data_IF_094978798626
#
_entry.id   IF_094978798626
#
_cell.length_a   1.000
_cell.length_b   1.000
_cell.length_c   1.000
_cell.angle_alpha   90.00
_cell.angle_beta   90.00
_cell.angle_gamma   90.00
#
_symmetry.space_group_name_H-M   'P 1'
#
loop_
_entity.id
_entity.type
_entity.pdbx_description
1 polymer ?
#
# COMPACT_ATOMS: atom_id res chain seq x y z
N UNK A 1 55.13 -11.35 -23.81
CA UNK A 1 53.82 -10.93 -24.36
C UNK A 1 52.73 -11.67 -24.58
N UNK A 2 52.43 -12.43 -24.04
CA UNK A 2 51.20 -13.39 -24.07
C UNK A 2 50.09 -13.35 -22.86
N UNK A 3 50.68 -12.62 -21.83
CA UNK A 3 50.04 -12.58 -20.61
C UNK A 3 49.04 -11.27 -20.85
N UNK A 4 49.41 -10.19 -21.52
CA UNK A 4 48.59 -9.35 -21.57
C UNK A 4 47.57 -9.27 -22.79
N UNK A 5 47.30 -10.04 -23.44
CA UNK A 5 46.65 -10.58 -24.46
C UNK A 5 45.00 -11.72 -23.64
N UNK A 6 45.42 -11.89 -22.65
CA UNK A 6 44.58 -13.06 -21.83
C UNK A 6 43.79 -11.94 -21.07
N UNK A 7 44.72 -10.50 -19.72
CA UNK A 7 43.74 -10.17 -19.49
C UNK A 7 43.10 -8.67 -20.15
N UNK A 8 43.47 -8.30 -20.88
CA UNK A 8 42.56 -8.08 -22.27
C UNK A 8 41.29 -8.39 -22.72
N UNK A 9 41.61 -9.78 -22.83
CA UNK A 9 40.19 -10.16 -23.12
C UNK A 9 39.23 -10.81 -22.01
N UNK A 10 39.71 -10.84 -20.88
CA UNK A 10 39.09 -11.15 -19.31
C UNK A 10 38.28 -9.83 -19.32
N UNK A 11 38.88 -8.36 -19.35
CA UNK A 11 38.90 -7.69 -19.01
C UNK A 11 37.13 -6.92 -20.05
N UNK A 12 37.46 -6.89 -21.62
CA UNK A 12 36.89 -7.01 -22.59
C UNK A 12 35.31 -7.99 -22.14
N UNK A 13 35.68 -9.51 -21.65
CA UNK A 13 34.28 -10.30 -21.66
C UNK A 13 33.74 -9.45 -19.93
N UNK A 14 34.36 -9.12 -19.98
CA UNK A 14 33.74 -8.58 -18.16
C UNK A 14 33.16 -7.38 -18.32
N UNK A 15 32.98 -6.24 -19.33
CA UNK A 15 32.75 -4.75 -19.59
C UNK A 15 31.54 -5.61 -20.42
N UNK A 16 31.43 -6.86 -21.55
CA UNK A 16 30.08 -7.10 -22.07
C UNK A 16 29.54 -7.59 -21.61
N UNK A 17 29.67 -8.18 -20.31
CA UNK A 17 29.03 -8.63 -18.97
C UNK A 17 27.88 -7.43 -18.26
N UNK A 18 28.69 -6.98 -18.37
CA UNK A 18 28.13 -5.60 -17.51
C UNK A 18 27.12 -5.24 -18.27
N UNK A 19 27.22 -4.72 -19.79
CA UNK A 19 26.15 -4.32 -20.32
C UNK A 19 24.80 -4.44 -20.71
N UNK A 20 25.10 -6.24 -20.81
CA UNK A 20 24.02 -6.77 -21.18
C UNK A 20 22.50 -7.64 -19.17
N UNK A 21 22.71 -6.64 -19.00
CA UNK A 21 21.60 -6.66 -17.95
C UNK A 21 20.67 -5.81 -18.20
N UNK A 22 19.17 -6.40 -18.37
CA UNK A 22 18.08 -5.80 -19.24
C UNK A 22 17.97 -4.29 -18.20
N UNK A 23 18.10 -3.26 -18.66
CA UNK A 23 17.59 -2.30 -17.99
C UNK A 23 15.94 -1.70 -17.29
N UNK A 24 15.46 -3.16 -17.68
CA UNK A 24 13.94 -2.59 -17.81
C UNK A 24 13.63 -3.55 -16.16
N UNK A 25 14.64 -4.51 -15.74
CA UNK A 25 14.28 -5.20 -14.78
C UNK A 25 14.86 -4.25 -13.31
N UNK A 26 15.76 -3.37 -13.72
CA UNK A 26 16.24 -2.19 -12.98
C UNK A 26 15.23 -1.13 -12.43
N UNK A 27 14.40 -0.84 -13.18
CA UNK A 27 13.48 0.02 -12.86
C UNK A 27 12.24 -0.47 -12.63
N UNK A 28 11.90 -1.75 -12.63
CA UNK A 28 10.85 -2.19 -12.62
C UNK A 28 11.25 -2.48 -10.41
N UNK A 29 12.24 -3.29 -10.36
CA UNK A 29 12.49 -3.31 -8.70
C UNK A 29 12.65 -1.72 -7.74
N UNK A 30 13.15 -0.85 -9.00
CA UNK A 30 13.09 0.68 -8.16
C UNK A 30 11.80 0.93 -7.98
N UNK A 31 10.56 0.85 -8.76
CA UNK A 31 9.34 1.26 -8.38
C UNK A 31 8.81 0.45 -7.38
N UNK A 32 9.04 -1.12 -7.23
CA UNK A 32 8.40 -1.70 -6.47
C UNK A 32 9.31 -1.46 -5.39
N UNK A 33 10.24 -0.74 -4.87
CA UNK A 33 11.09 -0.06 -3.64
C UNK A 33 10.27 0.82 -3.26
N UNK A 34 10.11 1.98 -3.89
CA UNK A 34 9.22 2.97 -3.57
C UNK A 34 7.75 2.81 -3.05
N UNK A 35 7.12 1.38 -3.52
CA UNK A 35 5.91 1.33 -3.18
C UNK A 35 6.16 0.99 -1.57
N UNK A 36 7.38 0.00 -1.68
CA UNK A 36 7.65 -0.39 -0.14
C UNK A 36 7.62 1.15 0.19
N UNK A 37 8.32 1.47 0.24
CA UNK A 37 8.67 2.78 0.92
C UNK A 37 7.40 3.83 1.54
N UNK A 38 6.35 3.99 0.52
CA UNK A 38 5.31 4.63 0.87
C UNK A 38 4.52 3.59 1.59
N UNK A 39 4.22 2.39 1.82
CA UNK A 39 3.44 1.63 2.42
C UNK A 39 4.41 1.81 3.75
N UNK A 40 5.72 1.56 4.12
CA UNK A 40 5.89 2.03 5.69
C UNK A 40 5.94 3.19 5.70
N UNK A 41 6.01 4.39 5.48
CA UNK A 41 5.73 5.84 5.74
C UNK A 41 4.20 5.48 6.06
N UNK A 42 3.06 5.25 5.47
CA UNK A 42 1.73 5.17 5.63
C UNK A 42 1.88 4.41 7.44
N UNK A 43 2.28 3.05 7.53
CA UNK A 43 2.04 2.12 8.53
C UNK A 43 2.86 3.15 9.87
N UNK A 44 3.91 3.64 9.45
CA UNK A 44 4.58 4.56 10.67
C UNK A 44 3.83 5.78 11.39
N UNK A 45 3.32 6.63 10.40
CA UNK A 45 2.24 7.66 10.40
C UNK A 45 0.34 7.33 11.10
N UNK A 46 0.15 5.86 11.33
CA UNK A 46 -0.69 5.45 11.65
C UNK A 46 -0.64 4.70 12.80
N UNK A 47 0.69 4.75 13.16
CA UNK A 47 1.14 4.08 14.43
C UNK A 47 1.04 5.30 15.81
N UNK A 48 2.21 6.16 14.58
CA UNK A 48 2.18 7.25 15.46
C UNK A 48 0.82 7.65 15.98
N UNK A 49 -0.55 7.68 15.12
CA UNK A 49 -1.82 8.23 15.49
C UNK A 49 -2.37 7.41 16.72
N UNK A 50 -2.27 6.27 16.35
CA UNK A 50 -2.68 5.21 17.65
C UNK A 50 -2.12 5.18 18.67
N UNK A 51 -0.73 5.45 18.79
CA UNK A 51 -0.12 5.73 20.58
C UNK A 51 -0.70 7.43 20.72
N UNK A 52 -0.73 8.17 19.88
CA UNK A 52 -1.70 9.28 20.79
C UNK A 52 -2.95 9.41 21.23
N UNK A 53 -3.53 8.87 20.52
CA UNK A 53 -4.97 7.56 21.01
C UNK A 53 -4.86 7.19 22.36
N UNK A 54 -3.86 6.64 22.69
CA UNK A 54 -3.44 5.34 23.67
C UNK A 54 -3.52 6.61 24.63
N UNK A 55 -2.53 7.24 24.22
CA UNK A 55 -2.36 8.28 25.49
C UNK A 55 -3.16 9.56 26.20
N UNK A 56 -4.22 9.86 24.81
CA UNK A 56 -5.90 10.31 25.70
C UNK A 56 -6.56 10.06 26.23
N UNK A 57 -6.68 8.21 25.95
CA UNK A 57 -7.44 7.32 26.76
C UNK A 57 -7.02 7.10 28.28
N UNK A 58 -5.66 7.45 28.24
CA UNK A 58 -4.72 6.99 29.35
C UNK A 58 -5.11 8.17 30.45
N UNK A 59 -4.68 9.40 29.53
CA UNK A 59 -4.99 10.52 30.45
C UNK A 59 -6.39 10.62 30.94
N UNK A 60 -7.54 10.13 30.02
CA UNK A 60 -9.27 10.33 30.69
C UNK A 60 -8.99 9.22 31.50
N UNK A 61 -8.82 8.06 31.65
CA UNK A 61 -9.21 7.27 32.67
C UNK A 61 -8.45 7.94 34.16
N UNK A 62 -7.31 8.42 34.35
CA UNK A 62 -6.77 9.13 35.22
C UNK A 62 -7.62 10.35 35.89
N UNK A 63 -8.06 11.03 35.24
CA UNK A 63 -8.92 12.49 35.45
C UNK A 63 -10.29 11.60 35.86
N UNK A 64 -11.00 10.80 35.19
CA UNK A 64 -12.42 9.86 35.73
C UNK A 64 -11.72 9.62 37.14
N UNK A 65 -10.95 8.97 37.49
CA UNK A 65 -9.89 7.96 39.11
C UNK A 65 -10.31 9.58 40.00
N UNK A 66 -9.44 10.24 39.53
CA UNK A 66 -9.56 11.71 40.28
C UNK A 66 -10.64 12.16 40.72
N UNK A 67 -11.81 12.16 39.95
CA UNK A 67 -13.18 12.74 39.99
C UNK A 67 -13.51 11.52 41.01
N UNK A 68 -13.59 10.65 40.76
CA UNK A 68 -14.64 9.67 41.55
C UNK A 68 -13.55 9.45 43.13
N UNK A 69 -12.18 9.82 43.55
CA UNK A 69 -11.43 9.99 44.87
C UNK A 69 -11.79 11.41 45.33
N UNK A 70 -12.12 12.69 44.28
CA UNK A 70 -12.90 13.79 45.09
C UNK A 70 -14.68 13.47 45.43
N UNK A 71 -15.22 12.98 44.75
CA UNK A 71 -16.36 13.00 45.27
C UNK A 71 -16.63 11.76 46.53
N UNK A 72 -16.09 11.12 46.86
CA UNK A 72 -16.32 10.55 48.60
C UNK A 72 -15.77 11.22 49.31
N UNK A 73 -15.31 12.61 49.10
CA UNK A 73 -14.59 13.82 50.04
C UNK A 73 -15.81 15.26 49.95
N UNK A 74 -16.47 14.74 49.19
CA UNK A 74 -17.59 16.21 49.18
C UNK A 74 -18.87 16.25 50.08
N UNK A 75 -18.97 16.92 50.71
CA UNK A 75 -20.34 17.52 51.62
C UNK A 75 -21.56 17.47 50.33
N UNK A 76 -22.97 17.28 51.15
CA UNK A 76 -24.02 17.47 50.39
C UNK A 76 -24.56 18.96 49.39
N UNK A 77 -23.70 20.01 50.09
CA UNK A 77 -23.74 21.34 49.32
C UNK A 77 -22.87 21.85 48.16
N UNK A 78 -22.09 21.03 48.10
CA UNK A 78 -21.48 21.18 47.00
C UNK A 78 -21.77 20.37 45.27
N UNK A 79 -22.91 19.89 45.40
CA UNK A 79 -23.40 18.74 44.52
C UNK A 79 -23.99 19.49 43.16
N UNK A 80 -24.51 21.00 43.17
CA UNK A 80 -24.82 21.29 42.37
C UNK A 80 -23.69 21.63 41.63
N UNK A 81 -22.64 22.41 41.81
CA UNK A 81 -21.08 22.51 41.21
C UNK A 81 -20.67 21.78 40.56
N UNK A 82 -20.73 20.39 41.32
CA UNK A 82 -20.09 18.95 40.87
C UNK A 82 -20.99 18.35 39.61
N UNK A 83 -22.20 18.12 40.07
CA UNK A 83 -23.20 17.76 38.83
C UNK A 83 -22.84 18.32 37.14
N UNK A 84 -22.34 19.83 37.26
CA UNK A 84 -21.75 20.58 35.84
C UNK A 84 -20.75 20.06 35.30
N UNK A 85 -19.70 20.33 35.81
CA UNK A 85 -18.37 19.64 36.38
C UNK A 85 -17.96 17.86 35.28
N UNK A 86 -19.21 16.79 36.43
CA UNK A 86 -19.63 15.42 35.76
C UNK A 86 -20.20 16.12 34.67
N UNK A 87 -20.85 16.75 34.06
CA UNK A 87 -21.91 17.11 32.96
C UNK A 87 -20.38 16.84 31.84
N UNK A 88 -19.67 18.07 31.54
CA UNK A 88 -18.79 18.41 31.22
C UNK A 88 -17.45 17.28 30.91
N UNK A 89 -17.19 16.49 32.01
CA UNK A 89 -16.41 15.47 32.06
C UNK A 89 -17.04 14.28 30.80
N UNK A 90 -18.42 14.23 31.14
CA UNK A 90 -18.72 12.99 30.64
C UNK A 90 -19.07 13.38 29.07
N UNK A 91 -19.22 14.79 28.71
CA UNK A 91 -19.25 15.18 27.47
C UNK A 91 -18.45 14.79 26.75
N UNK A 92 -17.12 15.31 27.40
CA UNK A 92 -15.47 15.40 26.84
C UNK A 92 -15.34 13.94 26.60
N UNK A 93 -15.98 12.89 27.46
CA UNK A 93 -15.29 11.66 27.58
C UNK A 93 -16.38 11.27 26.30
N UNK A 94 -17.78 11.48 25.99
CA UNK A 94 -18.17 11.15 24.67
C UNK A 94 -17.69 11.24 23.10
N UNK A 95 -17.05 12.58 23.09
CA UNK A 95 -16.59 13.45 21.81
C UNK A 95 -15.64 12.91 21.91
N UNK A 96 -14.48 12.29 22.85
CA UNK A 96 -12.85 11.73 22.39
C UNK A 96 -13.50 9.98 22.46
N UNK A 97 -14.44 9.52 22.75
CA UNK A 97 -14.54 8.21 22.38
C UNK A 97 -15.11 8.21 21.05
N UNK A 98 -15.61 8.94 20.51
CA UNK A 98 -16.10 9.16 19.01
C UNK A 98 -14.88 9.88 18.12
N UNK A 99 -13.84 10.28 18.65
CA UNK A 99 -12.70 10.68 17.57
C UNK A 99 -11.86 9.28 17.46
N UNK A 100 -11.88 8.45 19.01
CA UNK A 100 -11.39 6.84 18.81
C UNK A 100 -12.35 6.07 18.42
N UNK A 101 -13.38 6.21 17.49
CA UNK A 101 -14.28 5.12 16.84
C UNK A 101 -13.90 5.69 15.49
N UNK A 102 -14.14 7.01 14.76
CA UNK A 102 -13.78 7.98 14.02
C UNK A 102 -11.81 7.11 13.74
N UNK A 103 -11.31 7.40 14.11
CA UNK A 103 -9.65 7.01 14.14
C UNK A 103 -9.31 5.34 13.62
N UNK A 104 -10.19 4.93 14.28
CA UNK A 104 -10.40 2.76 14.12
C UNK A 104 -10.92 2.50 13.25
N UNK A 105 -11.77 3.76 12.37
CA UNK A 105 -12.63 3.39 11.23
C UNK A 105 -11.68 3.80 10.09
N UNK A 106 -10.78 4.97 10.15
CA UNK A 106 -9.93 5.18 9.09
C UNK A 106 -8.75 4.05 8.96
N UNK A 107 -8.42 4.17 10.59
CA UNK A 107 -7.11 2.79 10.52
C UNK A 107 -7.84 1.73 9.73
N UNK A 108 -8.95 0.71 10.04
CA UNK A 108 -9.52 -0.40 9.15
C UNK A 108 -9.39 0.17 7.46
N UNK A 109 -9.74 0.89 7.62
CA UNK A 109 -10.01 1.47 5.41
C UNK A 109 -8.19 1.72 5.25
N UNK A 110 -7.45 2.07 5.75
CA UNK A 110 -6.23 2.10 5.19
C UNK A 110 -5.62 1.01 5.38
N UNK A 111 -5.27 -0.02 6.52
CA UNK A 111 -5.14 -1.41 6.59
C UNK A 111 -5.76 -2.14 5.35
N UNK A 112 -7.23 -1.85 4.46
CA UNK A 112 -7.50 -2.73 3.73
C UNK A 112 -6.73 -2.17 2.36
N UNK A 113 -6.44 -0.85 2.36
CA UNK A 113 -5.80 -0.16 1.05
C UNK A 113 -4.14 -0.97 1.08
N UNK A 114 -4.03 -0.73 2.33
CA UNK A 114 -2.12 -1.60 2.10
C UNK A 114 -1.99 -2.84 1.66
N UNK A 115 -3.22 -3.85 2.30
CA UNK A 115 -3.47 -5.14 1.93
C UNK A 115 -3.97 -5.27 0.36
N UNK A 116 -4.42 -4.73 -0.39
CA UNK A 116 -4.62 -4.33 -1.49
C UNK A 116 -3.65 -4.30 -2.20
N UNK A 117 -2.49 -2.93 -2.07
CA UNK A 117 -1.70 -2.72 -2.53
C UNK A 117 -0.17 -3.74 -2.53
N UNK A 118 -0.58 -4.57 -1.42
CA UNK A 118 -0.06 -6.02 -1.65
C UNK A 118 -0.19 -6.61 -2.63
N UNK A 119 -1.38 -7.10 -2.90
CA UNK A 119 -1.99 -7.84 -4.12
C UNK A 119 -1.67 -7.19 -5.11
N UNK A 120 -1.50 -5.95 -5.79
CA UNK A 120 -1.23 -5.41 -6.85
C UNK A 120 0.55 -5.56 -7.22
N UNK A 121 1.13 -5.97 -6.20
CA UNK A 121 2.78 -5.88 -6.44
C UNK A 121 3.20 -7.41 -6.13
N UNK A 122 2.13 -8.11 -5.67
CA UNK A 122 2.44 -9.71 -5.70
C UNK A 122 1.82 -10.24 -7.16
N UNK A 123 1.03 -9.24 -7.58
CA UNK A 123 -0.09 -10.01 -9.19
C UNK A 123 1.44 -9.30 -10.78
N UNK A 124 1.79 -8.36 -10.23
CA UNK A 124 2.22 -7.41 -11.20
C UNK A 124 3.72 -8.47 -11.20
N UNK A 125 4.38 -8.76 -9.83
CA UNK A 125 5.96 -9.50 -9.94
C UNK A 125 5.62 -10.91 -10.55
N UNK A 126 4.67 -11.38 -10.51
CA UNK A 126 3.91 -13.29 -10.93
C UNK A 126 3.64 -12.44 -12.41
N UNK A 127 2.95 -11.83 -12.85
CA UNK A 127 2.78 -11.78 -14.25
C UNK A 127 3.93 -11.35 -15.11
N UNK A 128 4.87 -10.44 -14.71
CA UNK A 128 5.47 -9.61 -15.26
C UNK A 128 6.81 -11.03 -15.35
N UNK A 129 7.01 -11.90 -14.71
CA UNK A 129 7.61 -13.00 -14.51
C UNK A 129 7.23 -14.13 -16.02
N UNK A 130 6.11 -14.30 -15.27
CA UNK A 130 5.37 -15.19 -16.69
C UNK A 130 5.87 -14.36 -18.62
N UNK A 131 5.49 -13.23 -17.99
CA UNK A 131 5.20 -12.81 -19.68
C UNK A 131 6.81 -12.67 -20.47
N UNK A 132 7.81 -12.49 -19.36
CA UNK A 132 9.21 -12.37 -20.06
C UNK A 132 9.98 -13.64 -20.31
N UNK A 133 8.96 -14.80 -19.56
CA UNK A 133 9.11 -15.98 -20.48
C UNK A 133 8.50 -16.92 -21.43
N UNK A 134 7.11 -15.71 -21.81
CA UNK A 134 6.23 -16.14 -22.89
C UNK A 134 6.98 -16.09 -24.28
N UNK A 135 6.92 -17.00 -24.75
CA UNK A 135 7.77 -16.78 -26.75
C UNK A 135 6.45 -16.25 -27.56
N UNK A 136 5.28 -16.08 -27.13
CA UNK A 136 4.25 -15.94 -28.15
C UNK A 136 4.29 -14.00 -28.19
N UNK A 137 4.91 -13.24 -27.18
CA UNK A 137 4.84 -12.53 -27.41
C UNK A 137 6.38 -11.48 -28.09
N UNK A 138 6.55 -10.75 -28.37
CA UNK A 138 7.34 -10.02 -29.59
C UNK A 138 7.97 -8.58 -28.20
N UNK A 139 9.40 -8.14 -28.58
CA UNK A 139 10.06 -7.67 -27.75
C UNK A 139 9.00 -6.09 -27.63
N UNK A 140 8.72 -5.72 -28.78
CA UNK A 140 7.89 -4.09 -29.09
C UNK A 140 6.26 -4.55 -27.73
N UNK A 141 6.24 -5.35 -27.72
CA UNK A 141 4.83 -5.72 -26.84
C UNK A 141 5.15 -6.11 -25.66
N UNK A 142 6.33 -6.67 -25.21
CA UNK A 142 7.19 -6.84 -23.61
C UNK A 142 7.35 -5.31 -23.30
N UNK A 143 8.01 -4.59 -24.54
CA UNK A 143 8.03 -3.27 -24.28
C UNK A 143 6.75 -2.11 -23.98
N UNK A 144 5.28 -2.23 -24.25
CA UNK A 144 4.59 -1.67 -24.44
C UNK A 144 4.07 -2.44 -22.78
N UNK A 145 3.80 -3.93 -22.53
CA UNK A 145 3.32 -3.89 -21.15
C UNK A 145 4.22 -3.32 -20.18
N UNK A 146 5.24 -3.53 -20.20
CA UNK A 146 6.38 -2.77 -19.39
C UNK A 146 5.54 -1.74 -19.41
N UNK A 147 5.28 -0.85 -20.15
CA UNK A 147 4.97 0.85 -19.90
C UNK A 147 3.54 1.09 -18.75
N UNK A 148 2.85 -0.40 -19.65
CA UNK A 148 1.24 -0.50 -18.58
C UNK A 148 1.54 -0.52 -17.41
N UNK A 149 2.46 -1.51 -16.84
CA UNK A 149 2.68 -2.25 -16.10
C UNK A 149 3.19 -0.94 -14.95
N UNK A 150 3.99 0.09 -15.75
CA UNK A 150 4.52 0.73 -14.60
C UNK A 150 3.64 2.13 -14.34
N UNK A 151 2.82 2.54 -14.99
CA UNK A 151 1.80 3.66 -15.04
C UNK A 151 0.78 3.07 -14.27
N UNK A 152 0.41 1.34 -14.40
CA UNK A 152 -0.64 1.15 -12.63
C UNK A 152 0.36 1.50 -11.56
N UNK A 153 1.27 1.03 -11.33
CA UNK A 153 2.43 1.07 -10.48
C UNK A 153 2.83 2.50 -9.69
N UNK A 154 2.82 3.15 -10.66
CA UNK A 154 3.25 4.81 -10.86
C UNK A 154 1.93 5.38 -10.17
N UNK A 155 0.82 5.46 -10.47
CA UNK A 155 -0.73 5.78 -10.02
C UNK A 155 -0.88 5.24 -8.07
N UNK A 156 -0.52 4.04 -8.13
CA UNK A 156 -0.94 3.42 -6.76
C UNK A 156 0.06 4.00 -5.84
N UNK A 157 1.49 4.46 -5.86
CA UNK A 157 2.49 4.68 -5.50
C UNK A 157 2.02 6.59 -4.84
N UNK A 158 1.67 6.97 -6.18
CA UNK A 158 0.71 8.70 -6.06
C UNK A 158 -0.23 8.76 -4.92
N UNK A 159 -1.24 7.28 -4.56
CA UNK A 159 -2.23 7.24 -3.95
C UNK A 159 -1.92 6.71 -2.79
N UNK A 160 -0.84 5.95 -2.29
CA UNK A 160 -0.31 5.84 -1.23
C UNK A 160 -0.22 7.43 -0.87
N UNK A 161 0.83 8.49 -1.52
CA UNK A 161 1.55 9.42 -1.23
C UNK A 161 0.61 10.63 -0.63
N UNK A 162 -0.80 10.03 -1.15
CA UNK A 162 -1.76 11.46 -0.54
C UNK A 162 -2.55 10.90 0.85
N UNK A 163 -2.50 9.23 1.22
CA UNK A 163 -2.76 8.86 2.04
C UNK A 163 -1.61 9.29 3.40
N UNK A 164 -0.60 9.61 3.20
CA UNK A 164 0.47 9.63 3.80
C UNK A 164 0.37 11.11 4.23
N UNK A 165 -0.05 11.94 3.35
CA UNK A 165 -0.03 13.79 3.48
C UNK A 165 -1.62 14.00 4.51
N UNK A 166 -2.16 12.84 4.13
CA UNK A 166 -3.43 13.22 4.89
C UNK A 166 -3.37 12.32 6.32
N UNK A 167 -2.54 11.34 6.85
CA UNK A 167 -2.63 11.38 7.94
C UNK A 167 -1.49 12.28 8.48
N UNK A 168 -0.07 12.70 8.20
CA UNK A 168 0.61 13.66 8.81
C UNK A 168 0.07 15.05 9.01
N UNK A 169 -0.96 15.62 7.82
CA UNK A 169 -1.82 16.54 8.35
C UNK A 169 -2.68 17.03 9.50
N UNK A 170 -2.75 15.89 10.23
CA UNK A 170 -2.80 15.90 11.52
C UNK A 170 -2.56 17.32 12.60
N UNK A 171 -1.72 17.86 11.79
CA UNK A 171 -1.26 19.69 12.20
C UNK A 171 -1.74 20.96 11.40
N UNK A 172 -2.52 20.26 10.05
CA UNK A 172 -3.04 21.28 9.51
C UNK A 172 -4.44 21.05 9.88
N UNK A 173 -5.60 22.68 10.05
CA UNK A 173 -6.43 22.55 9.51
C UNK A 173 -7.62 21.71 8.80
N UNK A 174 -7.56 20.69 8.71
CA UNK A 174 -8.36 19.66 7.65
C UNK A 174 -9.64 19.37 8.77
N UNK A 175 -11.23 19.11 8.29
CA UNK A 175 -11.79 18.40 8.83
C UNK A 175 -11.69 16.81 9.28
N UNK A 176 -12.16 15.96 9.88
CA UNK A 176 -11.65 14.51 9.88
C UNK A 176 -12.65 13.85 8.73
N UNK A 177 -14.11 15.14 8.27
CA UNK A 177 -15.00 14.20 7.29
C UNK A 177 -13.98 14.69 5.69
N UNK A 178 -12.97 15.36 5.26
CA UNK A 178 -12.67 15.56 4.40
C UNK A 178 -11.34 14.80 4.23
N UNK A 179 -10.36 13.97 5.88
CA UNK A 179 -9.51 13.20 5.62
C UNK A 179 -10.28 11.80 5.39
N UNK A 180 -11.20 11.87 5.65
CA UNK A 180 -11.78 10.20 5.82
C UNK A 180 -12.04 10.41 4.03
N UNK A 181 -12.53 11.35 3.21
CA UNK A 181 -13.10 11.77 2.08
C UNK A 181 -11.89 11.10 1.01
N UNK A 182 -10.49 11.98 1.08
CA UNK A 182 -9.22 11.88 0.67
C UNK A 182 -8.58 10.06 0.61
N UNK A 183 -9.17 9.54 2.05
CA UNK A 183 -8.63 7.77 1.92
C UNK A 183 -9.27 7.08 1.43
N UNK A 184 -11.25 7.74 1.51
CA UNK A 184 -11.79 6.82 0.36
C UNK A 184 -11.65 6.44 -1.01
N UNK A 185 -11.52 7.91 -1.34
CA UNK A 185 -10.98 8.14 -2.96
C UNK A 185 -9.26 7.49 -3.29
N UNK A 186 -8.62 7.87 -2.32
CA UNK A 186 -7.66 6.73 -2.91
C UNK A 186 -7.48 5.33 -3.22
N UNK A 187 -8.25 5.00 -1.67
CA UNK A 187 -8.56 3.17 -1.63
C UNK A 187 -9.31 3.05 -3.11
N UNK A 188 -10.57 4.02 -3.33
CA UNK A 188 -11.08 3.92 -4.40
C UNK A 188 -10.13 3.06 -5.73
N UNK A 189 -9.08 4.27 -5.77
CA UNK A 189 -8.72 4.35 -6.89
C UNK A 189 -7.44 3.20 -7.02
N UNK A 190 -7.15 3.05 -5.42
CA UNK A 190 -6.39 1.64 -5.75
C UNK A 190 -7.14 0.36 -6.02
N UNK A 191 -8.57 -0.10 -5.81
CA UNK A 191 -9.20 -0.75 -6.19
C UNK A 191 -9.40 -1.10 -7.74
N UNK A 192 -9.60 0.30 -8.54
CA UNK A 192 -9.65 0.22 -9.50
C UNK A 192 -8.18 -0.40 -10.29
N UNK A 193 -7.29 0.73 -9.78
CA UNK A 193 -5.63 -0.08 -10.03
C UNK A 193 -5.27 -1.88 -10.08
N UNK A 194 -6.10 -2.59 -9.01
CA UNK A 194 -6.06 -3.40 -9.30
C UNK A 194 -6.93 -4.26 -10.13
N UNK A 195 -8.42 -3.67 -10.43
CA UNK A 195 -9.08 -4.05 -11.10
C UNK A 195 -8.55 -4.64 -13.12
N UNK A 196 -7.97 -2.91 -13.18
CA UNK A 196 -7.21 -3.29 -14.39
C UNK A 196 -5.84 -3.84 -14.63
N UNK A 197 -5.12 -3.78 -13.11
CA UNK A 197 -4.45 -4.91 -13.54
C UNK A 197 -4.27 -6.88 -14.03
N UNK A 198 -5.53 -6.66 -13.09
CA UNK A 198 -6.38 -8.26 -13.39
C UNK A 198 -6.94 -8.53 -14.93
N UNK A 199 -7.59 -7.31 -15.35
CA UNK A 199 -8.18 -7.22 -16.69
C UNK A 199 -7.08 -6.83 -17.89
N UNK A 200 -6.14 -6.50 -17.97
CA UNK A 200 -4.81 -6.04 -18.83
C UNK A 200 -4.00 -7.86 -18.74
N UNK A 201 -3.71 -8.19 -17.28
CA UNK A 201 -2.93 -9.88 -17.34
C UNK A 201 -4.34 -10.79 -18.00
N UNK A 202 -5.38 -10.62 -17.78
CA UNK A 202 -6.28 -11.86 -18.69
C UNK A 202 -6.14 -11.48 -20.09
N UNK A 203 -6.27 -10.47 -20.29
CA UNK A 203 -5.64 -10.29 -21.88
C UNK A 203 -5.01 -10.43 -22.54
N UNK A 204 -3.94 -10.40 -21.86
CA UNK A 204 -2.63 -11.14 -21.99
C UNK A 204 -2.42 -12.30 -22.26
N UNK A 205 -2.85 -13.15 -21.05
CA UNK A 205 -2.80 -14.98 -21.50
C UNK A 205 -4.32 -14.89 -22.47
N UNK A 206 -4.81 -14.36 -22.88
CA UNK A 206 -5.75 -14.84 -24.08
C UNK A 206 -5.30 -14.26 -24.77
N UNK A 207 -4.23 -13.60 -25.25
CA UNK A 207 -3.84 -13.02 -26.25
C UNK A 207 -2.53 -14.67 -26.62
N UNK A 208 -1.58 -14.76 -25.86
CA UNK A 208 -0.74 -15.91 -25.67
C UNK A 208 -1.34 -17.25 -25.90
N UNK A 209 -2.35 -17.43 -25.32
CA UNK A 209 -3.20 -18.78 -25.66
C UNK A 209 -3.85 -18.75 -27.42
N UNK A 210 -4.08 -17.77 -27.82
CA UNK A 210 -4.77 -17.43 -28.75
C UNK A 210 -3.70 -17.27 -29.92
N UNK A 211 -2.52 -17.09 -29.76
CA UNK A 211 -0.94 -17.26 -30.69
C UNK A 211 -0.66 -18.68 -30.51
N UNK A 212 -1.05 -19.44 -29.62
CA UNK A 212 -0.91 -21.24 -29.71
C UNK A 212 -0.88 -21.92 -30.79
N UNK A 213 0.16 -22.66 -31.28
CA UNK A 213 -0.59 -23.29 -32.49
C UNK A 213 -1.06 -24.23 -32.50
N UNK A 214 -0.96 -25.47 -31.77
CA UNK A 214 -1.40 -26.67 -31.35
C UNK A 214 -1.53 -27.31 -29.87
N UNK A 215 -2.22 -28.28 -29.33
CA UNK A 215 -2.72 -28.32 -28.10
C UNK A 215 -1.75 -28.51 -27.01
N UNK A 216 -0.41 -28.79 -27.55
CA UNK A 216 0.94 -28.79 -26.69
C UNK A 216 1.24 -27.71 -26.43
N UNK A 217 1.29 -26.63 -27.41
CA UNK A 217 1.79 -25.22 -26.85
C UNK A 217 0.56 -25.17 -26.15
N UNK A 218 -0.90 -25.16 -26.30
CA UNK A 218 -1.69 -24.45 -25.44
C UNK A 218 -1.68 -24.98 -23.86
N UNK A 219 -1.29 -25.70 -24.03
CA UNK A 219 -0.92 -26.88 -22.45
C UNK A 219 0.28 -26.56 -22.22
N UNK A 220 0.78 -25.66 -22.49
CA UNK A 220 2.72 -24.90 -21.98
C UNK A 220 1.83 -23.44 -21.73
N UNK A 221 1.15 -22.73 -22.50
CA UNK A 221 0.39 -21.42 -21.83
C UNK A 221 0.29 -21.42 -20.59
N UNK A 222 -0.68 -22.36 -20.89
CA UNK A 222 -1.94 -22.63 -19.38
C UNK A 222 -0.81 -23.04 -18.25
N UNK A 223 -0.26 -24.08 -18.62
CA UNK A 223 0.69 -24.38 -17.39
C UNK A 223 1.72 -23.12 -16.70
N UNK A 224 2.54 -22.51 -18.29
CA UNK A 224 2.84 -21.81 -17.76
C UNK A 224 1.86 -20.09 -16.48
N UNK A 225 1.13 -19.95 -17.23
CA UNK A 225 0.23 -19.01 -16.04
C UNK A 225 -0.57 -19.76 -15.22
N UNK A 226 -0.24 -21.04 -14.62
CA UNK A 226 -0.99 -21.40 -13.54
C UNK A 226 -2.14 -21.94 -13.80
N UNK A 227 -3.19 -22.00 -15.15
CA UNK A 227 -4.56 -22.08 -15.50
C UNK A 227 -4.49 -24.01 -15.39
N UNK A 228 -5.73 -24.32 -15.48
CA UNK A 228 -6.07 -25.45 -15.44
C UNK A 228 -5.69 -26.59 -16.81
N UNK A 229 -4.98 -27.16 -17.17
CA UNK A 229 -5.02 -28.61 -17.94
C UNK A 229 -5.79 -29.66 -17.57
N UNK A 230 -6.78 -29.62 -19.03
CA UNK A 230 -7.43 -30.54 -18.65
C UNK A 230 -6.67 -31.67 -19.48
#
# INVERSE_FOLDING_TARGET
MKGYRKTLLIMLLGTITLVATPVQDAKAIAILEIIRQAVIKVIKAVDLMIQRLQNKTIWLQNAQKVLENKLSQFKLTEIAHWTEKQRQLYKKYYDELWQVRKTLATYHRIALIIQRQKQIVQQYKFTWQMVNQDKHFTKSEIDYMYSVYTGILNESVYNLDEIVLVINSYKTQMSDAKRLEIINKAGDSIEQNYHDLQQFNNQNIQLSLNRAKDKHEVATVKKLYGLPTE
#
